data_IF_482510112114
#
_entry.id   IF_482510112114
#
_cell.length_a   1.000
_cell.length_b   1.000
_cell.length_c   1.000
_cell.angle_alpha   90.00
_cell.angle_beta   90.00
_cell.angle_gamma   90.00
#
_symmetry.space_group_name_H-M   'P 1'
#
loop_
_entity.id
_entity.type
_entity.pdbx_description
1 polymer ?
#
# COMPACT_ATOMS: atom_id res chain seq x y z
N UNK A 1 -41.58 19.89 -14.26
CA UNK A 1 -41.35 20.78 -15.56
C UNK A 1 -40.44 20.20 -16.57
N UNK A 2 -40.47 20.60 -18.07
CA UNK A 2 -39.76 20.01 -19.00
C UNK A 2 -38.09 20.71 -18.55
N UNK A 3 -37.16 19.76 -18.30
CA UNK A 3 -35.53 20.26 -18.58
C UNK A 3 -35.30 20.63 -19.52
N UNK A 4 -35.80 20.50 -20.76
CA UNK A 4 -35.51 21.13 -22.19
C UNK A 4 -36.05 22.28 -22.60
N UNK A 5 -35.98 23.35 -21.51
CA UNK A 5 -35.56 24.89 -21.93
C UNK A 5 -34.77 25.58 -21.35
N UNK A 6 -33.76 24.52 -20.38
CA UNK A 6 -32.13 25.02 -20.73
C UNK A 6 -31.94 24.56 -21.90
N UNK A 7 -31.59 25.79 -22.71
CA UNK A 7 -30.65 26.59 -24.04
C UNK A 7 -29.27 26.60 -23.76
N UNK A 8 -28.91 26.89 -22.57
CA UNK A 8 -27.74 27.95 -22.75
C UNK A 8 -26.90 26.85 -21.60
N UNK A 9 -24.99 26.61 -22.20
CA UNK A 9 -24.67 26.30 -21.40
C UNK A 9 -24.15 26.34 -20.27
N UNK A 10 -24.09 28.11 -20.13
CA UNK A 10 -23.64 28.77 -18.81
C UNK A 10 -24.32 28.67 -17.86
N UNK A 11 -25.51 28.05 -17.49
CA UNK A 11 -26.34 27.66 -16.62
C UNK A 11 -25.37 26.52 -15.93
N UNK A 12 -24.85 25.57 -16.87
CA UNK A 12 -24.84 24.74 -16.20
C UNK A 12 -23.14 24.53 -15.92
N UNK A 13 -22.58 25.18 -16.57
CA UNK A 13 -21.39 25.70 -15.74
C UNK A 13 -21.27 26.45 -14.85
N UNK A 14 -22.25 27.35 -14.29
CA UNK A 14 -23.02 27.67 -13.47
C UNK A 14 -23.10 27.04 -11.71
N UNK A 15 -23.90 25.98 -12.26
CA UNK A 15 -23.90 24.71 -11.60
C UNK A 15 -22.47 23.99 -11.30
N UNK A 16 -21.95 23.57 -12.34
CA UNK A 16 -20.17 22.39 -11.64
C UNK A 16 -19.81 24.24 -10.82
N UNK A 17 -19.47 24.63 -11.48
CA UNK A 17 -18.76 25.72 -10.31
C UNK A 17 -19.40 26.01 -8.74
N UNK A 18 -20.36 26.20 -9.14
CA UNK A 18 -21.10 26.01 -7.59
C UNK A 18 -20.59 24.48 -6.81
N UNK A 19 -20.68 23.29 -7.10
CA UNK A 19 -20.86 22.12 -7.07
C UNK A 19 -19.44 22.36 -6.14
N UNK A 20 -18.25 22.75 -7.09
CA UNK A 20 -17.24 22.65 -6.59
C UNK A 20 -16.67 23.48 -6.13
N UNK A 21 -17.18 24.55 -5.36
CA UNK A 21 -16.77 25.25 -4.29
C UNK A 21 -17.35 24.84 -2.94
N UNK A 22 -18.55 24.48 -3.11
CA UNK A 22 -19.52 23.99 -1.67
C UNK A 22 -19.13 21.96 -1.97
N UNK A 23 -18.66 21.31 -2.46
CA UNK A 23 -18.21 20.25 -2.19
C UNK A 23 -19.68 19.14 -2.34
N UNK A 24 -19.38 18.00 -3.15
CA UNK A 24 -20.66 16.57 -3.19
C UNK A 24 -21.37 16.98 -2.62
N UNK A 25 -21.28 16.66 -1.29
CA UNK A 25 -22.19 16.21 0.02
C UNK A 25 -22.97 17.45 0.04
N UNK A 26 -22.90 18.50 0.21
CA UNK A 26 -23.48 19.72 0.25
C UNK A 26 -24.07 20.08 -0.54
N UNK A 27 -23.59 19.79 -2.12
CA UNK A 27 -24.24 20.74 -2.97
C UNK A 27 -25.35 19.45 -3.52
N UNK A 28 -25.66 18.23 -2.74
CA UNK A 28 -26.78 17.01 -3.11
C UNK A 28 -27.96 17.65 -1.85
N UNK A 29 -27.08 17.98 -0.70
CA UNK A 29 -28.57 17.97 0.55
C UNK A 29 -29.39 19.55 -0.03
N UNK A 30 -28.45 20.57 -0.58
CA UNK A 30 -29.24 21.48 -1.07
C UNK A 30 -30.17 21.55 -2.06
N UNK A 31 -30.07 20.97 -2.67
CA UNK A 31 -30.42 20.70 -4.04
C UNK A 31 -31.81 19.26 -4.06
N UNK A 32 -31.49 18.53 -3.19
CA UNK A 32 -32.49 17.53 -2.47
C UNK A 32 -31.96 16.44 -3.86
N UNK A 33 -31.10 16.03 -3.82
CA UNK A 33 -30.63 14.67 -4.64
C UNK A 33 -29.77 13.80 -4.14
N UNK A 34 -29.56 12.47 -4.16
CA UNK A 34 -29.27 11.41 -3.97
C UNK A 34 -27.69 11.18 -4.91
N UNK A 35 -26.72 10.71 -4.62
CA UNK A 35 -25.49 10.52 -5.28
C UNK A 35 -26.06 9.56 -6.57
N UNK A 36 -25.81 9.73 -7.39
CA UNK A 36 -25.61 9.11 -8.90
C UNK A 36 -25.17 7.88 -8.55
N UNK A 37 -25.56 6.93 -9.07
CA UNK A 37 -24.64 5.43 -9.09
C UNK A 37 -24.08 4.80 -10.85
N UNK A 38 -24.53 5.77 -12.01
CA UNK A 38 -24.95 4.57 -13.34
C UNK A 38 -24.58 6.10 -13.93
N UNK A 39 -24.96 7.31 -13.97
CA UNK A 39 -24.38 8.60 -14.79
C UNK A 39 -24.33 9.77 -14.42
N UNK A 40 -22.78 10.01 -15.00
CA UNK A 40 -22.64 11.51 -14.24
C UNK A 40 -22.05 12.50 -16.10
N UNK A 41 -22.30 13.59 -15.20
CA UNK A 41 -21.30 14.45 -16.41
C UNK A 41 -20.29 14.61 -16.26
N UNK A 42 -19.32 14.73 -17.61
CA UNK A 42 -18.15 14.58 -17.31
C UNK A 42 -17.47 15.91 -18.30
N UNK A 43 -16.65 16.67 -17.34
CA UNK A 43 -16.10 17.93 -18.02
C UNK A 43 -15.12 17.39 -18.74
N UNK A 44 -15.54 17.99 -19.88
CA UNK A 44 -14.17 18.10 -21.21
C UNK A 44 -13.41 18.75 -21.17
N UNK A 45 -12.96 19.19 -20.20
CA UNK A 45 -11.32 20.13 -19.63
C UNK A 45 -10.96 19.75 -18.89
N UNK A 46 -11.40 19.02 -17.75
CA UNK A 46 -10.76 18.35 -15.97
C UNK A 46 -11.05 17.03 -16.16
N UNK A 47 -11.78 16.24 -17.08
CA UNK A 47 -12.20 14.92 -16.69
C UNK A 47 -12.98 14.78 -15.52
N UNK A 48 -13.05 15.77 -14.34
CA UNK A 48 -14.20 15.72 -13.29
C UNK A 48 -15.52 14.98 -13.95
N UNK A 49 -16.00 14.19 -12.75
CA UNK A 49 -17.48 13.62 -12.77
C UNK A 49 -18.39 14.86 -12.13
N UNK A 50 -19.23 14.71 -12.31
CA UNK A 50 -20.35 15.59 -11.49
C UNK A 50 -21.81 14.48 -11.21
N UNK A 51 -22.53 14.78 -10.44
CA UNK A 51 -23.66 13.86 -10.40
C UNK A 51 -25.02 14.42 -11.53
N UNK A 52 -25.39 14.23 -12.71
CA UNK A 52 -26.00 14.54 -14.10
C UNK A 52 -27.46 14.99 -13.46
N UNK A 53 -28.34 14.56 -12.62
CA UNK A 53 -29.71 15.10 -12.78
C UNK A 53 -29.41 16.29 -11.48
N UNK A 54 -28.50 16.47 -10.52
CA UNK A 54 -28.07 17.02 -9.47
C UNK A 54 -27.66 18.23 -10.34
N UNK A 55 -26.79 18.30 -10.95
CA UNK A 55 -26.58 19.31 -11.79
C UNK A 55 -27.45 19.97 -12.91
N UNK A 56 -28.24 19.31 -13.27
CA UNK A 56 -29.23 19.89 -14.34
C UNK A 56 -30.57 20.54 -13.40
N UNK A 57 -30.56 19.91 -12.16
CA UNK A 57 -31.95 20.85 -11.57
C UNK A 57 -31.06 21.99 -10.52
N UNK A 58 -30.13 22.01 -10.53
CA UNK A 58 -29.26 23.28 -10.25
C UNK A 58 -29.25 24.20 -11.11
N UNK A 59 -28.92 23.50 -12.24
CA UNK A 59 -28.77 24.64 -14.02
C UNK A 59 -30.30 25.52 -14.05
N UNK A 60 -31.20 24.62 -13.70
CA UNK A 60 -32.76 25.05 -14.18
C UNK A 60 -32.41 26.36 -12.68
N UNK A 61 -32.43 26.65 -11.73
CA UNK A 61 -32.26 27.19 -11.24
C UNK A 61 -31.80 29.00 -11.60
N UNK A 62 -30.51 28.34 -12.18
CA UNK A 62 -29.43 29.25 -12.50
C UNK A 62 -29.98 30.08 -13.83
N UNK A 63 -30.65 28.83 -14.59
CA UNK A 63 -31.02 30.03 -15.86
C UNK A 63 -32.73 30.26 -15.77
N UNK A 64 -33.38 30.60 -14.50
CA UNK A 64 -34.48 30.63 -14.17
C UNK A 64 -34.64 31.25 -12.72
N UNK A 65 -33.97 32.20 -12.33
CA UNK A 65 -34.26 32.64 -11.27
C UNK A 65 -35.60 32.89 -10.27
N UNK A 66 -36.46 33.33 -11.13
CA UNK A 66 -37.39 33.29 -10.68
C UNK A 66 -38.55 32.45 -10.22
N UNK A 67 -37.73 31.37 -10.71
CA UNK A 67 -38.65 29.97 -10.40
C UNK A 67 -38.32 28.45 -9.76
N UNK A 68 -37.21 29.22 -9.19
CA UNK A 68 -35.96 28.42 -7.91
C UNK A 68 -35.29 27.40 -8.83
N UNK A 69 -34.37 26.20 -8.27
CA UNK A 69 -34.11 24.88 -8.90
C UNK A 69 -35.05 24.09 -9.15
N UNK A 70 -34.82 23.04 -9.64
CA UNK A 70 -35.65 22.11 -9.57
C UNK A 70 -35.28 20.66 -8.93
N UNK A 71 -36.22 20.45 -7.97
CA UNK A 71 -35.55 19.24 -6.98
C UNK A 71 -35.87 17.50 -7.45
N UNK A 72 -34.95 16.72 -7.21
CA UNK A 72 -35.36 15.23 -7.64
C UNK A 72 -36.87 14.84 -7.67
N UNK A 73 -37.79 15.47 -6.33
CA UNK A 73 -38.99 15.03 -6.92
C UNK A 73 -40.27 16.05 -7.92
N UNK A 74 -39.13 16.88 -8.88
CA UNK A 74 -40.08 17.95 -10.07
C UNK A 74 -39.43 17.25 -11.19
N UNK A 75 -37.91 16.59 -11.21
CA UNK A 75 -37.65 16.10 -12.05
C UNK A 75 -38.13 15.00 -13.22
N UNK A 76 -39.22 15.36 -13.80
CA UNK A 76 -39.67 14.90 -14.69
C UNK A 76 -38.57 14.59 -16.29
N UNK A 77 -38.46 13.46 -16.18
CA UNK A 77 -37.82 12.68 -17.64
C UNK A 77 -36.54 11.69 -16.79
N UNK A 78 -36.22 10.41 -17.06
CA UNK A 78 -35.38 9.70 -16.61
C UNK A 78 -34.03 9.98 -17.45
N UNK A 79 -33.13 9.17 -17.07
CA UNK A 79 -31.73 9.52 -17.44
C UNK A 79 -31.84 9.98 -18.67
N UNK A 80 -32.18 9.19 -19.85
CA UNK A 80 -31.97 9.49 -20.97
C UNK A 80 -32.51 11.15 -21.86
N UNK A 81 -33.06 11.55 -21.00
CA UNK A 81 -34.03 12.90 -21.15
C UNK A 81 -32.90 14.19 -20.31
N UNK A 82 -31.91 13.66 -19.33
CA UNK A 82 -31.09 14.17 -18.49
C UNK A 82 -29.69 13.94 -19.50
N UNK A 83 -29.58 13.35 -20.30
CA UNK A 83 -28.42 12.78 -21.10
C UNK A 83 -28.16 13.55 -22.61
N UNK A 84 -29.61 13.36 -22.81
CA UNK A 84 -29.83 14.04 -24.31
C UNK A 84 -29.85 15.72 -23.89
N UNK A 85 -30.33 16.33 -23.38
CA UNK A 85 -30.25 17.78 -22.76
C UNK A 85 -28.72 18.37 -22.62
N UNK A 86 -27.88 17.81 -21.66
CA UNK A 86 -26.42 17.45 -22.26
C UNK A 86 -25.83 17.43 -23.12
N UNK A 87 -25.55 16.46 -23.90
CA UNK A 87 -25.38 16.40 -25.23
C UNK A 87 -25.51 17.24 -25.69
N UNK A 88 -27.36 17.48 -26.34
CA UNK A 88 -27.44 19.01 -26.98
C UNK A 88 -26.59 20.28 -26.69
N UNK A 89 -26.68 20.13 -25.68
CA UNK A 89 -25.17 21.63 -25.26
C UNK A 89 -23.85 21.29 -24.80
N UNK A 90 -23.47 19.89 -25.48
CA UNK A 90 -22.11 20.13 -25.80
C UNK A 90 -21.36 19.30 -24.90
N UNK A 91 -21.90 18.82 -23.40
CA UNK A 91 -21.74 17.87 -22.80
C UNK A 91 -21.47 16.33 -22.92
N UNK A 92 -20.64 15.65 -22.15
CA UNK A 92 -20.15 14.62 -22.45
C UNK A 92 -21.22 13.56 -21.17
N UNK A 93 -21.87 12.90 -21.54
CA UNK A 93 -22.71 11.47 -19.93
C UNK A 93 -22.05 10.46 -20.11
N UNK A 94 -21.21 10.18 -19.27
CA UNK A 94 -20.56 8.84 -19.40
C UNK A 94 -21.19 7.79 -18.25
N UNK A 95 -21.23 6.80 -18.69
CA UNK A 95 -21.59 5.35 -17.76
C UNK A 95 -21.01 5.37 -16.74
N UNK A 96 -20.71 5.37 -15.38
CA UNK A 96 -20.10 5.04 -14.11
C UNK A 96 -20.76 3.57 -14.00
N UNK A 97 -19.90 2.99 -12.73
CA UNK A 97 -19.98 1.34 -12.37
C UNK A 97 -19.95 0.45 -13.30
N UNK A 98 -19.54 0.64 -14.59
CA UNK A 98 -19.32 -0.82 -15.66
C UNK A 98 -17.93 -1.57 -14.78
N UNK A 99 -18.15 -2.78 -15.26
CA UNK A 99 -17.28 -3.70 -14.97
C UNK A 99 -15.75 -3.18 -15.29
N UNK A 100 -14.67 -3.24 -15.12
CA UNK A 100 -12.93 -2.73 -15.66
C UNK A 100 -13.00 -3.80 -17.12
N UNK A 101 -12.72 -2.99 -17.66
CA UNK A 101 -12.51 -3.95 -19.31
C UNK A 101 -10.53 -4.16 -19.35
N UNK A 102 -10.11 -4.85 -19.48
CA UNK A 102 -8.83 -5.68 -19.59
C UNK A 102 -7.74 -3.97 -19.70
N UNK A 103 -8.30 -3.57 -20.81
CA UNK A 103 -6.95 -2.16 -21.45
C UNK A 103 -7.23 -1.00 -20.17
N UNK A 104 -8.49 -1.07 -19.65
CA UNK A 104 -8.67 -0.13 -18.16
C UNK A 104 -7.53 -0.54 -16.97
N UNK A 105 -7.80 -1.87 -16.93
CA UNK A 105 -6.57 -2.23 -16.11
C UNK A 105 -4.71 -2.21 -16.25
N UNK A 106 -5.14 -2.94 -17.83
CA UNK A 106 -3.37 -2.61 -18.54
C UNK A 106 -2.84 -1.03 -18.10
N UNK A 107 -3.99 -0.17 -18.41
CA UNK A 107 -3.45 0.67 -19.03
C UNK A 107 -3.18 1.85 -17.07
N UNK A 108 -3.95 0.83 -16.09
CA UNK A 108 -3.50 1.25 -14.69
C UNK A 108 -2.97 0.88 -14.34
N UNK A 109 -2.20 -0.41 -14.60
CA UNK A 109 -1.13 -1.20 -13.94
C UNK A 109 -0.25 -0.65 -14.61
N UNK A 110 0.32 -0.35 -16.24
CA UNK A 110 1.44 0.00 -16.24
C UNK A 110 1.78 1.97 -15.79
N UNK A 111 0.72 2.21 -15.09
CA UNK A 111 0.63 3.34 -14.82
C UNK A 111 1.35 3.65 -13.51
N UNK A 112 0.87 2.34 -12.72
CA UNK A 112 1.39 2.27 -11.38
C UNK A 112 2.75 1.84 -11.14
N UNK A 113 3.34 1.05 -12.57
CA UNK A 113 4.65 0.83 -12.53
C UNK A 113 5.56 1.53 -12.75
N UNK A 114 4.87 2.59 -13.71
CA UNK A 114 6.09 3.88 -14.03
C UNK A 114 5.85 4.61 -12.63
N UNK A 115 4.68 5.06 -11.55
CA UNK A 115 5.14 5.59 -10.32
C UNK A 115 6.41 4.36 -9.14
N UNK A 116 6.41 3.31 -9.43
CA UNK A 116 6.68 2.94 -8.46
C UNK A 116 8.33 2.31 -8.85
N UNK A 117 8.98 2.77 -10.18
CA UNK A 117 9.75 3.09 -11.04
C UNK A 117 10.72 4.22 -9.98
N UNK A 118 9.65 5.34 -10.37
CA UNK A 118 9.70 6.81 -9.93
C UNK A 118 10.57 6.73 -8.19
N UNK A 119 9.20 5.70 -7.27
CA UNK A 119 9.88 5.76 -6.31
C UNK A 119 11.02 4.92 -5.76
N UNK A 120 11.27 3.83 -6.46
CA UNK A 120 12.27 3.20 -6.14
C UNK A 120 13.91 3.63 -5.71
N UNK A 121 13.54 4.16 -7.47
CA UNK A 121 14.77 5.23 -8.11
C UNK A 121 14.85 6.57 -7.05
N UNK A 122 14.24 7.38 -5.83
CA UNK A 122 13.93 8.54 -5.24
C UNK A 122 13.67 9.41 -6.67
N UNK A 123 12.76 9.21 -7.57
CA UNK A 123 12.32 10.50 -8.34
C UNK A 123 10.97 11.06 -7.86
N UNK A 124 11.37 12.33 -7.93
CA UNK A 124 9.62 12.97 -7.55
C UNK A 124 8.52 12.59 -8.39
N UNK A 125 7.52 12.50 -7.99
CA UNK A 125 6.19 12.04 -9.01
C UNK A 125 5.43 12.74 -8.02
N UNK A 126 3.93 12.63 -9.27
CA UNK A 126 2.81 13.08 -8.04
C UNK A 126 1.51 12.63 -8.64
N UNK A 127 1.35 11.75 -7.57
CA UNK A 127 -0.03 10.97 -7.70
C UNK A 127 -1.27 11.36 -8.15
N UNK A 128 -1.49 12.48 -7.94
CA UNK A 128 -2.68 13.30 -8.64
C UNK A 128 -2.39 14.00 -9.90
N UNK A 129 -1.71 13.91 -10.55
CA UNK A 129 -0.93 13.94 -11.92
C UNK A 129 -1.31 12.84 -13.00
N UNK A 130 -0.70 11.87 -12.02
CA UNK A 130 -0.69 10.33 -12.69
C UNK A 130 -2.67 9.70 -12.90
N UNK A 131 -2.98 10.38 -11.86
CA UNK A 131 -4.48 9.56 -12.14
C UNK A 131 -5.15 10.75 -12.69
N UNK A 132 -4.93 11.88 -12.96
CA UNK A 132 -5.52 13.12 -14.00
C UNK A 132 -5.18 12.31 -15.55
N UNK A 133 -4.09 12.07 -15.61
CA UNK A 133 -3.55 11.77 -17.04
C UNK A 133 -3.90 10.26 -17.22
N UNK A 134 -4.22 9.08 -15.87
CA UNK A 134 -5.10 7.77 -16.24
C UNK A 134 -6.77 8.19 -16.50
N UNK A 135 -7.46 9.30 -16.14
CA UNK A 135 -8.95 9.65 -16.25
C UNK A 135 -9.03 10.40 -17.74
N UNK A 136 -8.03 11.04 -18.48
CA UNK A 136 -8.41 11.24 -19.79
C UNK A 136 -8.38 10.39 -20.63
N UNK A 137 -7.83 9.22 -20.18
CA UNK A 137 -8.46 7.85 -21.10
C UNK A 137 -9.18 6.85 -20.18
N UNK A 138 -9.64 6.73 -19.23
CA UNK A 138 -10.70 6.02 -18.48
C UNK A 138 -11.85 6.73 -18.02
N UNK A 139 -12.35 7.50 -19.18
CA UNK A 139 -13.64 8.48 -19.09
C UNK A 139 -14.36 8.04 -17.89
N UNK A 140 -14.53 6.80 -18.05
CA UNK A 140 -15.80 6.38 -16.86
C UNK A 140 -15.21 6.20 -15.40
N UNK A 141 -14.08 6.73 -15.30
CA UNK A 141 -13.29 6.31 -13.62
C UNK A 141 -13.06 7.28 -12.97
N UNK A 142 -13.54 7.19 -12.26
CA UNK A 142 -13.37 8.48 -10.91
C UNK A 142 -11.93 8.08 -10.51
N UNK A 143 -11.70 9.61 -9.86
CA UNK A 143 -10.22 9.68 -8.80
C UNK A 143 -10.01 8.34 -8.10
N UNK A 144 -11.11 8.22 -7.08
CA UNK A 144 -11.30 7.08 -5.90
C UNK A 144 -11.32 6.13 -6.34
N UNK A 145 -11.91 5.75 -7.53
CA UNK A 145 -12.25 3.99 -8.52
C UNK A 145 -10.56 3.47 -8.64
N UNK A 146 -9.85 4.98 -9.24
CA UNK A 146 -8.42 4.71 -9.53
C UNK A 146 -7.43 4.26 -8.55
N UNK A 147 -7.54 5.30 -7.58
CA UNK A 147 -6.80 5.22 -6.04
C UNK A 147 -6.66 3.35 -5.60
N UNK A 148 -8.34 3.16 -5.63
CA UNK A 148 -8.55 1.78 -5.25
C UNK A 148 -8.17 0.87 -5.69
N UNK A 149 -8.12 0.74 -7.19
CA UNK A 149 -7.15 0.01 -7.94
C UNK A 149 -5.73 -0.10 -7.70
N UNK A 150 -5.09 1.29 -7.40
CA UNK A 150 -4.10 1.56 -7.18
C UNK A 150 -3.55 0.30 -5.99
N UNK A 151 -4.30 0.57 -4.82
CA UNK A 151 -4.52 -0.44 -3.55
C UNK A 151 -4.29 -1.62 -3.90
N UNK A 152 -5.84 -2.16 -4.86
CA UNK A 152 -5.39 -3.72 -5.24
C UNK A 152 -4.24 -3.96 -5.70
N UNK A 153 -3.53 -3.68 -7.13
CA UNK A 153 -2.50 -3.71 -7.52
C UNK A 153 -1.13 -4.04 -6.28
N UNK A 154 -1.15 -2.85 -4.99
CA UNK A 154 -0.47 -3.13 -4.07
C UNK A 154 -0.69 -5.00 -3.09
N UNK A 155 -1.81 -4.73 -3.37
CA UNK A 155 -2.08 -6.28 -2.84
C UNK A 155 -1.89 -7.27 -3.72
N UNK A 156 -2.00 -7.45 -4.94
CA UNK A 156 -1.45 -8.20 -5.44
C UNK A 156 0.32 -8.39 -5.37
N UNK A 157 0.87 -7.86 -5.52
CA UNK A 157 2.24 -7.34 -5.78
C UNK A 157 2.60 -7.74 -4.18
N UNK A 158 2.31 -7.27 -3.05
CA UNK A 158 2.54 -7.76 -1.56
C UNK A 158 2.19 -9.32 -1.47
N UNK A 159 1.25 -10.05 -2.12
CA UNK A 159 0.71 -11.45 -2.23
C UNK A 159 2.02 -12.08 -3.12
N UNK A 160 2.66 -11.29 -3.71
CA UNK A 160 3.87 -11.75 -4.99
C UNK A 160 5.00 -11.73 -3.86
N UNK A 161 4.89 -11.10 -2.51
CA UNK A 161 6.27 -10.85 -2.18
C UNK A 161 7.10 -9.51 -3.00
N UNK A 162 6.12 -9.09 -3.57
CA UNK A 162 7.33 -8.00 -4.28
C UNK A 162 6.60 -5.95 -3.92
N UNK A 163 7.64 -5.52 -4.37
CA UNK A 163 7.64 -3.77 -3.68
C UNK A 163 5.89 -3.41 -4.23
N UNK A 164 6.03 -2.43 -3.51
CA UNK A 164 4.82 -1.41 -3.63
C UNK A 164 4.55 -0.08 -3.32
N UNK A 165 3.80 0.90 -4.12
CA UNK A 165 4.12 2.27 -3.74
C UNK A 165 3.66 2.30 -2.50
N UNK A 166 4.56 2.34 -1.11
CA UNK A 166 4.06 2.90 0.32
C UNK A 166 2.49 3.53 0.27
N UNK A 167 2.54 4.31 -0.07
CA UNK A 167 1.05 5.32 -0.16
C UNK A 167 0.05 4.80 -0.73
N UNK A 168 -0.66 3.83 -1.25
CA UNK A 168 -1.05 3.02 -2.14
C UNK A 168 -1.38 1.46 -1.22
N UNK A 169 -1.58 1.39 0.56
CA UNK A 169 -2.38 0.54 1.08
C UNK A 169 -2.35 -0.67 0.62
N UNK A 170 -2.08 -1.87 0.30
CA UNK A 170 -3.14 -2.97 -0.15
C UNK A 170 -4.38 -3.02 0.42
N UNK A 171 -5.29 -3.35 -0.18
CA UNK A 171 -6.61 -4.03 -0.14
C UNK A 171 -6.78 -4.84 -0.73
N UNK A 172 -7.32 -5.85 0.09
CA UNK A 172 -7.35 -7.25 -0.38
C UNK A 172 -9.14 -7.54 -1.45
N UNK A 173 -9.58 -6.64 -1.60
CA UNK A 173 -10.76 -6.74 -2.50
C UNK A 173 -10.31 -6.27 -3.65
N UNK A 174 -9.91 -7.46 -4.31
CA UNK A 174 -9.43 -6.65 -6.16
C UNK A 174 -10.00 -8.38 -6.97
N UNK A 175 -10.27 -8.17 -8.32
CA UNK A 175 -11.05 -9.66 -8.98
C UNK A 175 -10.08 -10.12 -9.47
N UNK A 176 -10.39 -10.96 -10.35
CA UNK A 176 -9.37 -12.06 -10.84
C UNK A 176 -8.57 -11.58 -12.33
N UNK A 177 -9.37 -10.79 -12.88
CA UNK A 177 -8.74 -10.07 -14.25
C UNK A 177 -7.58 -9.14 -13.72
N UNK A 178 -7.87 -8.47 -12.71
CA UNK A 178 -6.70 -7.10 -12.20
C UNK A 178 -5.28 -8.55 -11.63
N UNK A 179 -5.22 -9.82 -11.29
CA UNK A 179 -4.78 -10.61 -10.51
C UNK A 179 -3.89 -11.33 -12.16
N UNK A 180 -4.51 -11.33 -13.44
CA UNK A 180 -4.41 -12.11 -14.28
C UNK A 180 -3.10 -10.76 -14.82
N UNK A 181 -3.75 -9.66 -15.13
CA UNK A 181 -3.13 -8.26 -15.53
C UNK A 181 -1.88 -7.98 -14.65
N UNK A 182 -1.50 -8.57 -13.90
CA UNK A 182 -0.73 -7.67 -12.41
C UNK A 182 0.32 -9.18 -12.81
N UNK A 183 0.48 -10.28 -13.10
CA UNK A 183 1.17 -11.29 -13.18
C UNK A 183 1.23 -10.97 -14.76
N UNK A 184 0.81 -11.07 -16.02
CA UNK A 184 1.31 -10.81 -16.63
C UNK A 184 2.11 -10.11 -17.10
N UNK A 185 2.44 -8.83 -16.44
CA UNK A 185 3.12 -7.59 -16.49
C UNK A 185 4.47 -8.02 -15.53
N UNK A 186 4.50 -8.66 -14.80
CA UNK A 186 5.55 -8.81 -13.86
C UNK A 186 6.61 -9.74 -14.33
N UNK A 187 5.93 -11.03 -15.22
CA UNK A 187 6.39 -11.48 -16.25
C UNK A 187 6.56 -11.51 -17.64
N UNK A 188 6.38 -10.29 -18.10
CA UNK A 188 6.95 -9.34 -19.41
C UNK A 188 8.24 -8.29 -18.93
N UNK A 189 8.23 -7.57 -17.82
CA UNK A 189 8.22 -6.55 -17.68
C UNK A 189 9.68 -7.09 -16.25
N UNK A 190 10.12 -8.26 -16.22
CA UNK A 190 10.97 -8.86 -15.10
C UNK A 190 12.58 -7.79 -15.24
N UNK A 191 12.90 -7.61 -15.89
CA UNK A 191 14.01 -7.04 -15.80
C UNK A 191 13.78 -5.56 -15.44
N UNK A 192 12.86 -4.45 -15.38
CA UNK A 192 12.69 -3.18 -14.75
C UNK A 192 11.84 -3.64 -13.48
N UNK A 193 11.38 -4.38 -13.14
CA UNK A 193 11.27 -5.39 -11.77
C UNK A 193 12.38 -5.51 -10.84
N UNK A 194 13.47 -6.00 -11.42
CA UNK A 194 14.84 -6.24 -10.68
C UNK A 194 15.22 -4.79 -10.56
N UNK A 195 15.60 -4.08 -11.43
CA UNK A 195 15.91 -2.77 -11.00
C UNK A 195 15.39 -1.80 -9.90
N UNK A 196 13.62 -2.00 -9.95
CA UNK A 196 13.35 -1.44 -8.87
C UNK A 196 13.29 -2.35 -7.56
N UNK A 197 13.74 -3.83 -7.79
CA UNK A 197 14.07 -4.10 -6.57
C UNK A 197 15.74 -3.90 -6.16
N UNK A 198 16.10 -3.96 -6.42
CA UNK A 198 17.33 -3.19 -6.36
C UNK A 198 17.87 -1.88 -6.24
N UNK A 199 17.28 -1.26 -6.80
CA UNK A 199 17.12 -0.09 -6.17
C UNK A 199 16.61 0.49 -5.11
N UNK A 200 15.30 -0.23 -4.37
CA UNK A 200 15.35 -0.30 -2.85
C UNK A 200 15.99 -1.10 -1.91
N UNK A 201 16.86 -1.92 -2.36
CA UNK A 201 17.32 -2.94 -1.50
C UNK A 201 19.13 -2.05 -1.63
N UNK A 202 19.62 -1.34 -2.21
CA UNK A 202 20.87 -0.41 -2.36
C UNK A 202 20.30 0.56 -1.12
N UNK A 203 19.02 0.74 -0.78
CA UNK A 203 18.95 1.94 0.26
C UNK A 203 19.35 1.22 1.76
N UNK A 204 20.37 1.57 2.44
CA UNK A 204 20.93 0.45 3.20
C UNK A 204 21.42 1.22 4.54
N UNK A 205 21.32 2.33 4.74
CA UNK A 205 21.75 3.91 4.94
C UNK A 205 20.28 3.99 5.74
N UNK A 206 20.42 4.34 7.34
CA UNK A 206 19.46 4.34 7.91
C UNK A 206 18.84 6.09 7.47
N UNK A 207 17.48 5.97 7.91
CA UNK A 207 16.88 7.56 7.06
C UNK A 207 17.15 8.82 8.78
N UNK A 208 17.37 8.47 9.73
CA UNK A 208 17.56 8.91 10.18
C UNK A 208 18.63 8.25 11.96
N UNK A 209 19.39 8.48 12.41
CA UNK A 209 19.82 8.14 13.51
C UNK A 209 19.20 8.78 15.09
N UNK A 210 17.78 9.24 15.15
CA UNK A 210 17.48 9.73 16.41
C UNK A 210 16.54 8.50 16.70
N UNK A 211 16.92 8.08 18.27
CA UNK A 211 16.59 6.78 18.60
C UNK A 211 14.73 7.08 19.39
N UNK A 212 14.67 8.21 19.91
CA UNK A 212 14.04 8.66 20.93
C UNK A 212 12.33 8.53 19.90
N UNK A 213 11.53 7.86 20.38
CA UNK A 213 10.05 7.61 19.62
C UNK A 213 10.26 6.72 18.73
N UNK A 214 11.59 6.01 18.68
CA UNK A 214 10.89 4.65 17.47
C UNK A 214 10.24 3.60 17.73
N UNK A 215 10.18 3.07 19.26
CA UNK A 215 9.84 2.06 19.69
C UNK A 215 8.29 2.21 19.83
N UNK A 216 7.26 1.03 18.73
CA UNK A 216 5.95 1.21 18.45
C UNK A 216 5.66 -0.43 18.95
N UNK A 217 4.23 -0.04 19.57
CA UNK A 217 3.84 -1.85 19.87
C UNK A 217 3.34 -2.26 18.43
N UNK A 218 3.88 -3.52 18.66
CA UNK A 218 3.49 -4.73 17.58
C UNK A 218 2.53 -4.53 17.28
N UNK A 219 2.02 -4.68 15.59
CA UNK A 219 1.05 -4.85 15.20
C UNK A 219 -0.05 -5.48 15.20
N UNK A 220 -1.47 -5.53 15.75
CA UNK A 220 -2.20 -6.57 15.55
C UNK A 220 -2.95 -6.94 14.18
N UNK A 221 -2.08 -8.31 13.95
CA UNK A 221 -2.89 -8.57 12.35
C UNK A 221 -4.08 -8.76 11.88
N UNK A 222 -4.57 -8.00 10.65
CA UNK A 222 -6.10 -9.02 10.67
C UNK A 222 -5.77 -9.92 10.07
N UNK A 223 -6.86 -10.88 11.26
CA UNK A 223 -6.81 -12.34 10.49
C UNK A 223 -6.77 -12.63 8.97
N UNK A 224 -5.72 -13.15 8.19
CA UNK A 224 -5.51 -13.82 7.17
C UNK A 224 -6.66 -15.18 6.99
N UNK A 225 -7.42 -14.93 6.23
CA UNK A 225 -8.06 -16.06 5.48
C UNK A 225 -6.76 -17.24 5.11
N UNK A 226 -7.52 -18.83 5.94
CA UNK A 226 -6.37 -19.82 5.41
C UNK A 226 -6.03 -20.15 4.26
N UNK A 227 -4.87 -19.92 3.64
CA UNK A 227 -4.47 -20.05 2.26
C UNK A 227 -4.92 -21.01 1.81
N UNK A 228 -5.98 -20.48 0.69
CA UNK A 228 -6.38 -21.18 -0.31
C UNK A 228 -5.10 -21.77 -0.98
N UNK A 229 -5.48 -23.00 -1.25
CA UNK A 229 -4.40 -23.80 -1.92
C UNK A 229 -3.75 -22.61 -3.31
N UNK A 230 -2.49 -22.67 -2.93
CA UNK A 230 -1.86 -21.26 -3.75
C UNK A 230 -1.34 -22.15 -5.36
N UNK A 231 -2.06 -21.67 -6.12
CA UNK A 231 -1.16 -21.97 -7.41
C UNK A 231 0.02 -21.82 -7.88
N UNK A 232 0.56 -23.26 -7.90
CA UNK A 232 1.75 -22.80 -8.15
C UNK A 232 2.73 -22.30 -9.17
N UNK A 233 2.61 -20.91 -8.97
CA UNK A 233 3.45 -19.88 -9.75
C UNK A 233 4.74 -20.18 -10.02
N UNK A 234 5.17 -20.01 -11.05
CA UNK A 234 6.85 -20.17 -11.17
C UNK A 234 7.49 -19.43 -9.84
N UNK A 235 7.81 -19.74 -8.58
CA UNK A 235 8.53 -18.50 -7.96
C UNK A 235 9.45 -18.38 -8.98
N UNK A 236 10.50 -17.36 -9.54
CA UNK A 236 11.45 -16.86 -9.98
C UNK A 236 11.86 -15.84 -9.28
N UNK A 237 11.25 -15.38 -8.01
CA UNK A 237 12.06 -14.39 -7.07
C UNK A 237 12.61 -15.55 -6.47
N UNK A 238 13.98 -15.42 -6.58
CA UNK A 238 14.87 -16.12 -5.30
C UNK A 238 15.04 -15.73 -3.94
N UNK A 239 14.32 -16.31 -3.41
CA UNK A 239 14.39 -15.95 -1.68
C UNK A 239 15.76 -15.68 -1.46
N UNK A 240 16.00 -16.77 -1.68
CA UNK A 240 17.87 -16.64 -0.85
C UNK A 240 18.65 -15.94 -2.05
N UNK A 241 18.81 -15.92 -2.78
CA UNK A 241 19.58 -14.55 -3.68
C UNK A 241 19.13 -13.24 -2.69
N UNK A 242 17.61 -13.19 -2.44
CA UNK A 242 17.13 -11.59 -1.85
C UNK A 242 18.02 -11.45 -0.43
N UNK A 243 18.11 -12.97 0.14
CA UNK A 243 18.70 -12.94 1.76
C UNK A 243 20.18 -12.79 1.25
N UNK A 244 21.02 -13.16 0.29
CA UNK A 244 22.17 -12.79 -0.19
C UNK A 244 22.92 -11.68 -0.16
N UNK A 245 22.12 -10.98 -1.21
CA UNK A 245 21.94 -9.22 -1.27
C UNK A 245 21.32 -8.26 0.06
N UNK A 246 20.81 -9.05 0.91
CA UNK A 246 20.19 -8.32 2.00
C UNK A 246 21.08 -8.25 2.98
N UNK A 247 22.99 -8.58 2.99
CA UNK A 247 23.07 -8.42 4.34
C UNK A 247 24.06 -7.19 4.08
N UNK A 248 24.04 -6.41 3.70
CA UNK A 248 24.43 -5.27 3.80
C UNK A 248 22.99 -4.37 4.63
N UNK A 249 21.78 -4.63 4.49
CA UNK A 249 20.78 -4.34 4.85
C UNK A 249 20.72 -4.40 6.27
N UNK A 250 20.67 -6.40 6.66
CA UNK A 250 20.88 -6.55 7.88
C UNK A 250 22.12 -6.29 8.53
N UNK A 251 23.18 -5.91 7.97
CA UNK A 251 24.43 -5.03 8.53
C UNK A 251 23.87 -4.14 9.54
N UNK A 252 23.54 -3.04 8.66
CA UNK A 252 23.54 -1.66 8.78
C UNK A 252 22.02 -1.58 9.68
N UNK A 253 20.92 -2.88 9.89
CA UNK A 253 20.05 -2.80 10.68
C UNK A 253 20.77 -3.18 12.25
N UNK A 254 21.81 -4.19 12.18
CA UNK A 254 22.53 -4.84 13.09
C UNK A 254 23.19 -3.84 14.16
N UNK A 255 24.05 -2.39 13.13
CA UNK A 255 24.56 -1.27 13.69
C UNK A 255 23.76 -0.65 14.33
N UNK A 256 22.88 0.09 13.53
CA UNK A 256 21.35 0.66 14.18
C UNK A 256 20.82 0.37 15.35
N UNK A 257 20.56 -1.33 15.72
CA UNK A 257 20.10 -1.79 16.81
C UNK A 257 21.31 -1.42 18.30
N UNK A 258 22.33 -1.88 17.76
CA UNK A 258 23.63 -1.43 18.80
C UNK A 258 23.35 0.03 19.51
N UNK A 259 23.54 0.93 18.02
CA UNK A 259 23.57 2.22 18.81
C UNK A 259 21.98 2.68 19.62
N UNK A 260 21.05 1.59 19.24
CA UNK A 260 19.40 1.53 19.87
C UNK A 260 19.77 1.41 21.47
N UNK A 261 19.93 0.13 21.41
CA UNK A 261 20.64 -0.56 22.57
C UNK A 261 21.35 0.29 23.73
N UNK A 262 22.32 0.61 23.21
CA UNK A 262 22.96 1.78 24.02
C UNK A 262 23.16 2.69 24.38
N UNK A 263 21.87 3.06 23.76
CA UNK A 263 21.19 4.72 24.01
C UNK A 263 20.04 4.42 25.32
N UNK A 264 19.45 3.02 25.13
CA UNK A 264 18.77 2.69 25.93
C UNK A 264 19.06 2.69 27.19
N UNK A 265 20.45 1.92 27.44
CA UNK A 265 21.18 1.43 28.83
C UNK A 265 21.84 3.12 28.87
N UNK A 266 22.20 3.74 28.45
CA UNK A 266 22.45 5.35 29.21
C UNK A 266 21.50 6.09 29.19
N UNK A 267 20.31 5.81 28.89
CA UNK A 267 18.87 6.58 29.41
C UNK A 267 18.97 6.12 30.49
N UNK A 268 18.91 4.51 30.94
CA UNK A 268 18.81 4.20 32.07
C UNK A 268 20.09 3.99 33.59
N UNK A 269 20.47 4.96 32.97
CA UNK A 269 21.87 5.28 33.81
C UNK A 269 22.86 3.71 33.93
N UNK A 270 22.78 3.04 33.08
CA UNK A 270 23.65 1.63 32.86
C UNK A 270 24.49 1.65 31.89
N UNK A 271 25.10 2.83 32.09
CA UNK A 271 26.63 3.19 30.96
C UNK A 271 27.26 1.46 31.19
N UNK A 272 27.61 1.06 31.97
CA UNK A 272 28.73 -0.12 32.59
C UNK A 272 28.04 -1.51 31.81
N UNK A 273 26.70 -1.41 31.63
CA UNK A 273 26.00 -2.46 30.89
C UNK A 273 26.39 -2.46 28.82
N UNK A 274 25.82 -0.77 28.91
CA UNK A 274 26.27 -0.39 27.61
C UNK A 274 27.60 -0.96 26.80
N UNK A 275 28.60 -0.98 27.66
CA UNK A 275 30.06 -1.02 27.68
C UNK A 275 30.07 -2.71 27.22
N UNK A 276 29.38 -3.62 27.47
CA UNK A 276 29.18 -4.49 27.20
C UNK A 276 28.36 -5.44 26.62
N UNK A 277 27.65 -4.51 25.79
CA UNK A 277 27.10 -5.39 24.52
C UNK A 277 28.08 -5.79 23.56
N UNK A 278 27.40 -6.99 23.00
CA UNK A 278 28.62 -7.70 21.87
C UNK A 278 27.68 -7.77 20.89
N UNK A 279 28.52 -7.68 19.97
CA UNK A 279 28.03 -7.67 18.41
C UNK A 279 28.85 -9.16 17.82
N UNK A 280 26.95 -10.40 18.04
CA UNK A 280 27.84 -11.28 18.27
C UNK A 280 28.28 -12.30 16.50
N UNK A 281 26.93 -11.66 15.73
CA UNK A 281 26.93 -11.98 14.50
C UNK A 281 28.19 -11.47 13.97
N UNK A 282 28.89 -10.21 13.95
CA UNK A 282 30.18 -9.88 13.84
C UNK A 282 31.18 -10.73 13.81
N UNK A 283 31.03 -10.87 15.26
CA UNK A 283 32.64 -12.05 15.97
C UNK A 283 32.25 -13.09 15.56
N UNK A 284 31.34 -13.84 15.49
CA UNK A 284 31.34 -15.20 15.35
C UNK A 284 30.88 -16.06 14.17
N UNK A 285 30.03 -14.77 13.16
CA UNK A 285 29.64 -15.48 12.13
C UNK A 285 28.55 -15.72 12.21
N UNK A 286 27.72 -15.94 11.36
CA UNK A 286 26.22 -16.94 11.36
C UNK A 286 26.16 -17.96 12.10
N UNK A 287 24.93 -18.26 12.80
CA UNK A 287 24.80 -19.71 13.53
C UNK A 287 24.63 -19.28 14.87
N UNK A 288 25.08 -18.41 15.52
CA UNK A 288 24.40 -18.43 17.19
C UNK A 288 23.16 -18.53 17.43
N UNK A 289 22.07 -18.25 16.53
CA UNK A 289 21.03 -17.92 17.02
C UNK A 289 20.30 -17.09 16.83
N UNK A 290 20.99 -15.84 17.01
CA UNK A 290 21.00 -14.56 17.47
C UNK A 290 22.31 -13.53 17.01
N UNK A 291 21.96 -12.37 16.75
CA UNK A 291 22.72 -11.13 16.25
C UNK A 291 23.37 -10.29 17.47
N UNK A 292 22.97 -10.01 18.40
CA UNK A 292 23.71 -9.31 19.52
C UNK A 292 23.31 -9.36 21.04
N UNK A 293 23.90 -9.46 21.92
CA UNK A 293 24.10 -9.76 23.32
C UNK A 293 23.89 -8.13 24.40
N UNK A 294 22.73 -8.20 24.61
CA UNK A 294 22.59 -6.95 25.22
C UNK A 294 22.43 -7.16 27.47
N UNK A 295 21.71 -6.61 27.86
CA UNK A 295 21.06 -6.11 28.98
C UNK A 295 20.02 -5.69 29.03
N UNK A 296 18.69 -6.23 30.50
CA UNK A 296 17.91 -5.64 31.31
C UNK A 296 18.77 -4.61 32.38
N UNK A 297 17.73 -3.61 32.61
CA UNK A 297 18.54 -3.23 33.73
C UNK A 297 18.84 -3.35 35.02
N UNK A 298 18.31 -4.77 35.17
CA UNK A 298 18.59 -5.88 36.28
C UNK A 298 19.94 -6.94 35.95
N UNK A 299 20.33 -6.84 34.94
CA UNK A 299 21.15 -7.45 34.21
C UNK A 299 21.25 -8.80 33.67
N UNK A 300 20.31 -8.82 33.83
CA UNK A 300 19.38 -9.93 32.59
C UNK A 300 20.06 -10.05 31.77
N UNK A 301 20.53 -10.91 31.01
CA UNK A 301 20.99 -11.19 29.54
C UNK A 301 19.89 -10.99 28.61
N UNK A 302 19.85 -10.29 27.18
CA UNK A 302 18.96 -10.07 26.31
C UNK A 302 19.53 -10.38 25.39
N UNK A 303 19.15 -12.06 24.56
CA UNK A 303 19.53 -12.27 22.85
C UNK A 303 18.45 -11.28 22.17
N UNK A 304 19.37 -10.67 21.07
CA UNK A 304 18.66 -9.62 19.97
C UNK A 304 18.40 -10.31 18.51
N UNK A 305 17.71 -10.84 18.24
CA UNK A 305 17.69 -11.29 16.65
C UNK A 305 16.86 -9.71 15.83
N UNK A 306 17.97 -9.63 14.59
CA UNK A 306 17.82 -8.45 13.92
C UNK A 306 16.91 -8.51 12.78
N UNK A 307 15.50 -7.91 12.35
CA UNK A 307 15.12 -8.77 11.17
C UNK A 307 14.42 -6.86 10.71
N UNK A 308 15.43 -6.55 9.41
CA UNK A 308 15.34 -5.24 8.93
C UNK A 308 14.68 -4.99 7.76
N UNK A 309 13.85 -3.82 7.44
CA UNK A 309 13.43 -4.06 6.28
C UNK A 309 13.37 -2.51 5.53
N UNK A 310 13.07 -2.04 4.34
CA UNK A 310 12.71 -0.86 4.11
C UNK A 310 11.05 -1.15 3.87
N UNK A 311 10.34 -2.11 3.84
CA UNK A 311 9.60 -2.02 3.83
C UNK A 311 8.58 -1.78 4.80
N UNK A 312 6.75 -2.49 5.48
CA UNK A 312 5.94 -2.04 6.03
C UNK A 312 6.41 -2.69 7.25
N UNK A 313 5.84 -2.41 8.98
CA UNK A 313 5.33 -3.32 9.96
C UNK A 313 5.60 -5.06 9.51
N UNK A 314 4.51 -5.06 8.84
CA UNK A 314 3.75 -6.59 8.36
C UNK A 314 4.66 -7.15 7.16
N UNK A 315 5.49 -7.02 6.82
CA UNK A 315 6.51 -7.56 5.65
C UNK A 315 7.27 -8.53 6.18
N UNK A 316 7.05 -9.81 5.56
CA UNK A 316 7.29 -11.02 5.43
C UNK A 316 8.71 -11.25 5.78
N UNK A 317 9.38 -12.18 6.68
CA UNK A 317 11.27 -12.09 6.46
C UNK A 317 11.35 -13.93 7.10
N UNK A 318 12.39 -13.96 6.81
CA UNK A 318 13.01 -15.55 7.18
C UNK A 318 13.55 -15.52 8.86
N UNK A 319 12.64 -16.60 9.32
CA UNK A 319 13.89 -17.01 10.35
C UNK A 319 14.34 -18.58 10.43
N UNK A 320 15.67 -18.34 10.58
CA UNK A 320 16.41 -19.86 10.81
C UNK A 320 16.31 -20.90 11.48
N UNK A 321 16.27 -21.80 11.29
CA UNK A 321 16.15 -23.04 12.23
C UNK A 321 17.06 -22.46 13.70
N UNK A 322 18.30 -22.21 13.40
CA UNK A 322 18.83 -21.87 14.88
C UNK A 322 18.34 -20.74 15.72
N UNK A 323 17.83 -19.69 14.62
CA UNK A 323 17.28 -18.92 15.82
C UNK A 323 15.62 -19.24 16.19
N UNK A 324 15.34 -20.38 15.53
CA UNK A 324 13.85 -20.94 16.08
C UNK A 324 14.19 -21.73 17.42
N UNK A 325 15.44 -22.61 17.62
CA UNK A 325 15.86 -23.74 17.96
C UNK A 325 16.33 -22.65 19.70
N UNK A 326 16.75 -21.59 19.63
CA UNK A 326 17.66 -20.50 20.39
C UNK A 326 16.53 -20.06 21.00
N UNK A 327 15.46 -19.54 20.21
CA UNK A 327 14.12 -18.96 21.10
C UNK A 327 13.66 -19.73 22.12
N UNK A 328 13.91 -20.73 22.03
CA UNK A 328 12.88 -22.12 22.06
C UNK A 328 13.79 -22.30 23.42
N UNK A 329 14.64 -22.27 23.81
CA UNK A 329 15.89 -22.61 24.49
C UNK A 329 15.83 -21.57 25.77
N UNK A 330 16.18 -20.50 25.20
CA UNK A 330 16.19 -19.11 26.38
C UNK A 330 15.14 -18.09 26.80
N UNK A 331 13.61 -18.60 25.69
CA UNK A 331 12.19 -18.40 26.25
C UNK A 331 12.57 -16.30 26.47
N UNK A 332 11.85 -15.81 27.49
CA UNK A 332 12.08 -14.53 27.73
C UNK A 332 13.00 -13.87 27.94
N UNK A 333 14.16 -14.66 27.98
CA UNK A 333 15.69 -13.77 27.01
C UNK A 333 15.58 -13.23 25.47
N UNK A 334 14.73 -14.08 25.30
CA UNK A 334 15.07 -13.96 23.48
C UNK A 334 14.22 -12.55 23.00
N UNK A 335 14.60 -11.85 22.15
CA UNK A 335 14.09 -11.01 21.82
C UNK A 335 14.53 -10.65 20.17
N UNK A 336 13.00 -10.49 19.71
CA UNK A 336 13.59 -10.52 17.89
C UNK A 336 12.87 -8.70 18.17
N UNK A 337 13.94 -8.10 17.09
CA UNK A 337 13.72 -6.79 16.88
C UNK A 337 13.30 -6.68 15.36
N UNK A 338 11.84 -5.76 15.20
CA UNK A 338 11.64 -5.87 13.88
C UNK A 338 12.18 -4.16 13.49
N UNK A 339 13.31 -4.12 12.72
CA UNK A 339 13.08 -2.68 12.52
C UNK A 339 12.55 -2.74 11.03
N UNK A 340 11.86 -1.63 10.62
CA UNK A 340 10.76 -1.38 9.38
C UNK A 340 10.90 0.09 8.41
N UNK A 341 10.96 0.73 8.04
CA UNK A 341 10.87 1.98 7.14
C UNK A 341 12.33 2.31 7.12
N UNK A 342 13.27 0.97 7.09
CA UNK A 342 14.66 1.91 7.64
C UNK A 342 15.38 2.93 6.98
N UNK A 343 15.33 2.84 5.78
CA UNK A 343 15.74 4.23 4.67
C UNK A 343 15.05 5.27 5.08
N UNK A 344 13.87 5.77 5.72
CA UNK A 344 13.49 6.68 5.76
C UNK A 344 13.28 7.50 7.20
N UNK A 345 12.30 6.47 8.22
CA UNK A 345 12.24 6.66 9.17
C UNK A 345 12.21 5.48 9.98
N UNK A 346 13.33 4.66 10.38
CA UNK A 346 13.49 3.66 10.98
C UNK A 346 12.32 3.87 12.31
N UNK A 347 11.60 2.44 12.13
CA UNK A 347 11.11 2.00 13.81
C UNK A 347 11.36 0.65 13.74
N UNK A 348 10.95 0.21 14.92
CA UNK A 348 11.31 -0.62 16.31
C UNK A 348 10.23 -1.22 16.35
N UNK A 349 9.71 -2.22 16.53
CA UNK A 349 8.81 -3.21 17.34
C UNK A 349 9.76 -4.65 17.92
N UNK A 350 9.45 -5.18 19.22
CA UNK A 350 9.89 -5.66 20.10
C UNK A 350 9.08 -7.01 20.54
N UNK A 351 9.47 -8.15 19.90
CA UNK A 351 8.57 -9.19 20.12
C UNK A 351 9.62 -10.40 21.25
N UNK A 352 9.41 -10.56 22.46
CA UNK A 352 9.78 -11.52 22.90
C UNK A 352 9.07 -13.09 23.32
N UNK A 353 10.15 -13.95 23.77
CA UNK A 353 10.08 -14.91 23.68
C UNK A 353 10.07 -16.11 22.70
N UNK A 354 9.72 -17.38 22.94
CA UNK A 354 9.78 -18.35 21.70
C UNK A 354 8.85 -18.11 20.64
N UNK A 355 9.61 -18.20 19.56
CA UNK A 355 9.05 -17.85 18.31
C UNK A 355 7.92 -18.93 17.78
N UNK A 356 8.15 -20.09 17.95
CA UNK A 356 7.28 -20.86 18.01
C UNK A 356 5.24 -20.23 18.20
N UNK A 357 5.56 -19.52 19.10
CA UNK A 357 4.14 -19.30 20.33
C UNK A 357 3.70 -17.69 19.38
N UNK A 358 4.57 -16.86 19.04
CA UNK A 358 4.07 -15.48 18.95
C UNK A 358 4.71 -15.70 17.43
N UNK A 359 4.63 -15.95 16.34
CA UNK A 359 4.99 -15.79 15.36
C UNK A 359 3.85 -17.00 13.95
N UNK A 360 3.68 -16.52 13.02
CA UNK A 360 2.87 -18.02 12.33
C UNK A 360 4.11 -18.08 11.10
N UNK A 361 4.63 -19.64 11.06
CA UNK A 361 6.02 -19.90 10.38
C UNK A 361 5.38 -20.64 9.40
N UNK A 362 5.43 -20.49 8.28
CA UNK A 362 5.18 -21.46 6.63
C UNK A 362 6.88 -21.97 6.72
N UNK A 363 7.09 -23.18 6.20
CA UNK A 363 8.02 -24.19 5.60
C UNK A 363 8.38 -23.55 4.31
N UNK A 364 9.71 -23.06 4.08
CA UNK A 364 10.12 -22.38 2.99
C UNK A 364 10.80 -23.59 2.53
N UNK A 365 12.15 -24.34 2.67
CA UNK A 365 12.53 -25.30 2.19
C UNK A 365 12.92 -26.35 3.13
N UNK A 366 12.93 -28.05 2.76
CA UNK A 366 13.30 -28.71 4.05
C UNK A 366 14.66 -29.39 3.81
N UNK A 367 15.19 -29.59 4.28
CA UNK A 367 16.61 -30.42 4.64
C UNK A 367 15.96 -31.77 4.89
N UNK A 368 16.73 -32.96 3.77
CA UNK A 368 16.25 -33.99 3.89
C UNK A 368 17.65 -35.25 4.31
N UNK A 369 17.37 -36.16 5.01
CA UNK A 369 18.37 -36.99 4.71
C UNK A 369 17.61 -38.40 4.74
N UNK A 370 18.47 -39.11 4.49
CA UNK A 370 18.08 -40.49 4.35
C UNK A 370 17.26 -41.41 5.66
N UNK A 371 16.47 -41.98 5.49
CA UNK A 371 15.80 -42.65 6.72
C UNK A 371 16.43 -43.91 6.83
N UNK A 372 17.15 -44.02 8.14
CA UNK A 372 17.46 -45.56 8.54
C UNK A 372 16.68 -46.42 8.57
N UNK A 373 16.88 -47.63 7.43
CA UNK A 373 16.27 -48.60 7.67
C UNK A 373 16.36 -49.39 8.80
N UNK A 374 16.04 -49.77 9.76
CA UNK A 374 15.87 -51.08 10.94
C UNK A 374 15.82 -52.05 10.24
N UNK A 375 16.60 -52.85 10.03
CA UNK A 375 16.71 -54.60 9.15
C UNK A 375 16.12 -55.19 10.59
#
# INVERSE_FOLDING_TARGET
MSIQVIQDPAAIHAAMAEYDRVGRTYFLEKYGFGKAREYMLRDPATGRLYDSKAIVGAAYGYAFPGQGHLPASDFSGGEATVEHLLSSLGFEVVRIGQDWTRDEVEATVRDYFDMLRFEATGQSFNKSEHNEQLRQRLRARSKGSIEMKHQNISAVLDQLGLPYIRGYKPRSNFQDLLREVVLAHVQREQPELQIIVDAIEEQTEPGNKTYRGVLVEPPVPESIPAPRRRQRLPRKLDYAARDERNRNLGHSGESWVLGFEENRLNEASRADLAAKIDWVSKRCGDGTGYDIMSFEEDEVTRFIEVKTTNGGSLTPFIISQNELEFSEETEDAFCLYRVFEFSESPRLFIVRGDLNHVLHLEALDYRARLRAISR
#
